data_IF_829957878934
#
_entry.id   IF_829957878934
#
_cell.length_a   1.000
_cell.length_b   1.000
_cell.length_c   1.000
_cell.angle_alpha   90.00
_cell.angle_beta   90.00
_cell.angle_gamma   90.00
#
_symmetry.space_group_name_H-M   'P 1'
#
loop_
_entity.id
_entity.type
_entity.pdbx_description
1 polymer ?
#
# COMPACT_ATOMS: atom_id res chain seq x y z
N UNK A 1 -48.20 2.51 1.04
CA UNK A 1 -47.38 1.97 2.27
C UNK A 1 -45.98 1.94 1.46
N UNK A 2 -45.18 1.93 0.09
CA UNK A 2 -44.11 2.21 0.10
C UNK A 2 -44.11 4.09 0.46
N UNK A 3 -44.27 4.99 0.28
CA UNK A 3 -43.76 6.05 0.33
C UNK A 3 -43.50 6.66 1.61
N UNK A 4 -44.27 6.01 2.70
CA UNK A 4 -43.89 5.58 4.16
C UNK A 4 -42.19 5.29 4.48
N UNK A 5 -41.72 4.18 3.88
CA UNK A 5 -40.91 3.43 3.67
C UNK A 5 -39.98 3.87 3.14
N UNK A 6 -40.07 4.30 2.20
CA UNK A 6 -39.14 5.78 1.60
C UNK A 6 -38.44 7.00 2.49
N UNK A 7 -39.56 7.56 3.20
CA UNK A 7 -39.47 8.59 4.37
C UNK A 7 -38.75 7.73 5.42
N UNK A 8 -39.23 6.75 5.83
CA UNK A 8 -38.49 6.07 7.16
C UNK A 8 -36.82 6.12 6.60
N UNK A 9 -36.62 5.30 5.38
CA UNK A 9 -35.10 5.24 5.03
C UNK A 9 -34.50 6.72 4.87
N UNK A 10 -35.08 7.46 4.12
CA UNK A 10 -34.45 9.03 4.17
C UNK A 10 -34.36 9.44 5.75
N UNK A 11 -34.72 9.35 6.33
CA UNK A 11 -34.46 9.65 8.45
C UNK A 11 -33.09 9.43 8.35
N UNK A 12 -32.99 7.32 7.84
CA UNK A 12 -32.30 6.87 8.93
C UNK A 12 -31.00 6.94 7.65
N UNK A 13 -30.94 7.37 6.81
CA UNK A 13 -29.88 7.08 5.61
C UNK A 13 -29.42 8.85 5.88
N UNK A 14 -29.71 9.78 6.24
CA UNK A 14 -29.37 11.55 6.79
C UNK A 14 -29.00 11.26 8.39
N UNK A 15 -29.25 10.21 9.15
CA UNK A 15 -29.15 10.27 10.56
C UNK A 15 -27.11 9.47 10.10
N UNK A 16 -27.06 8.27 9.90
CA UNK A 16 -26.06 7.86 9.34
C UNK A 16 -24.87 8.46 8.89
N UNK A 17 -25.17 9.30 7.72
CA UNK A 17 -24.26 10.36 7.11
C UNK A 17 -23.93 11.42 8.23
N UNK A 18 -24.96 11.92 8.80
CA UNK A 18 -24.28 12.99 10.20
C UNK A 18 -23.59 12.28 11.34
N UNK A 19 -23.74 11.34 11.28
CA UNK A 19 -22.65 10.39 12.17
C UNK A 19 -21.49 9.60 11.63
N UNK A 20 -21.29 9.66 10.47
CA UNK A 20 -19.90 9.31 9.40
C UNK A 20 -19.55 10.84 9.38
N UNK A 21 -20.25 11.70 9.21
CA UNK A 21 -19.35 13.15 9.09
C UNK A 21 -18.40 13.77 9.91
N UNK A 22 -19.81 13.33 11.48
CA UNK A 22 -18.69 14.05 12.72
C UNK A 22 -17.70 12.68 13.14
N UNK A 23 -18.15 11.62 13.08
CA UNK A 23 -16.64 10.88 12.89
C UNK A 23 -15.46 10.79 11.98
N UNK A 24 -15.43 10.90 10.92
CA UNK A 24 -14.43 11.86 9.20
C UNK A 24 -14.00 13.08 10.45
N UNK A 25 -14.87 14.26 11.32
CA UNK A 25 -14.47 14.90 11.45
C UNK A 25 -13.19 14.63 13.08
N UNK A 26 -13.98 14.26 13.90
CA UNK A 26 -13.52 13.87 15.36
C UNK A 26 -11.91 12.75 14.54
N UNK A 27 -12.24 12.14 13.50
CA UNK A 27 -10.56 11.20 13.78
C UNK A 27 -9.61 12.34 12.99
N UNK A 28 -10.23 13.36 11.90
CA UNK A 28 -9.65 14.20 11.60
C UNK A 28 -8.34 15.43 12.83
N UNK A 29 -9.37 15.60 13.44
CA UNK A 29 -8.92 16.56 14.67
C UNK A 29 -8.03 15.77 15.60
N UNK A 30 -8.12 14.21 15.53
CA UNK A 30 -7.32 13.31 16.25
C UNK A 30 -6.09 12.77 15.66
N UNK A 31 -5.63 13.13 14.13
CA UNK A 31 -4.50 13.09 13.77
C UNK A 31 -3.82 13.74 13.77
N UNK A 32 -4.52 15.36 13.59
CA UNK A 32 -3.74 16.40 13.49
C UNK A 32 -3.40 16.54 14.83
N UNK A 33 -4.05 16.84 15.92
CA UNK A 33 -3.87 16.99 17.54
C UNK A 33 -2.67 15.77 17.72
N UNK A 34 -2.18 14.14 17.46
CA UNK A 34 -1.33 13.25 17.20
C UNK A 34 -0.07 14.07 16.39
N UNK A 35 -0.23 14.40 15.45
CA UNK A 35 0.57 14.97 14.53
C UNK A 35 1.59 16.06 15.51
N UNK A 36 0.91 17.37 15.99
CA UNK A 36 1.04 18.41 16.60
C UNK A 36 2.26 18.34 17.30
N UNK A 37 1.78 17.31 18.15
CA UNK A 37 2.11 16.53 19.41
C UNK A 37 3.79 15.56 19.59
N UNK A 38 3.94 14.96 18.31
CA UNK A 38 4.94 14.13 17.80
C UNK A 38 6.19 15.11 17.15
N UNK A 39 4.97 16.54 16.58
CA UNK A 39 6.09 17.64 15.85
C UNK A 39 7.14 18.47 17.30
N UNK A 40 5.65 18.53 18.27
CA UNK A 40 6.24 19.26 19.27
C UNK A 40 7.72 18.02 20.34
N UNK A 41 7.22 17.18 20.25
CA UNK A 41 8.29 16.28 21.10
C UNK A 41 9.47 16.03 19.84
N UNK A 42 9.34 16.11 18.97
CA UNK A 42 10.64 16.26 18.03
C UNK A 42 11.71 17.10 18.21
N UNK A 43 11.20 18.43 18.09
CA UNK A 43 11.44 19.81 18.74
C UNK A 43 12.17 19.98 19.95
N UNK A 44 11.38 19.47 21.14
CA UNK A 44 12.35 19.39 21.97
C UNK A 44 13.72 18.18 22.62
N UNK A 45 13.20 17.03 21.34
CA UNK A 45 14.39 15.82 21.94
C UNK A 45 14.48 15.50 20.42
N UNK A 46 15.71 16.13 20.04
CA UNK A 46 16.10 15.54 18.73
C UNK A 46 16.73 14.14 18.57
N UNK A 47 17.13 13.98 19.34
CA UNK A 47 17.32 11.95 20.12
C UNK A 47 16.30 11.07 19.67
N UNK A 48 15.21 11.63 20.20
CA UNK A 48 14.27 11.39 19.93
C UNK A 48 13.35 10.58 18.68
N UNK A 49 13.79 11.82 18.02
CA UNK A 49 12.81 12.26 16.67
C UNK A 49 13.45 10.94 15.57
N UNK A 50 14.58 10.60 15.19
CA UNK A 50 14.80 9.51 14.77
C UNK A 50 14.24 7.92 15.00
N UNK A 51 13.93 7.76 16.50
CA UNK A 51 12.73 6.55 16.58
C UNK A 51 11.68 6.88 16.22
N UNK A 52 10.85 8.14 16.54
CA UNK A 52 9.98 8.43 16.09
C UNK A 52 9.20 8.45 15.11
N UNK A 53 10.25 9.03 14.17
CA UNK A 53 10.39 9.18 12.94
C UNK A 53 10.24 7.34 12.20
N UNK A 54 10.65 6.70 12.45
CA UNK A 54 11.00 4.90 12.76
C UNK A 54 9.49 4.35 12.71
N UNK A 55 9.12 4.59 14.24
CA UNK A 55 8.22 4.22 14.81
C UNK A 55 6.30 4.79 14.21
N UNK A 56 6.38 6.13 13.81
CA UNK A 56 4.93 6.87 13.33
C UNK A 56 5.73 7.19 11.82
N UNK A 57 4.69 7.29 11.21
CA UNK A 57 4.68 7.60 9.68
C UNK A 57 4.13 8.86 9.84
N UNK A 58 4.46 9.94 8.97
CA UNK A 58 3.55 10.98 9.24
C UNK A 58 2.65 11.32 7.94
N UNK A 59 2.55 10.07 7.25
CA UNK A 59 1.73 10.11 6.07
C UNK A 59 0.57 8.88 5.82
N UNK A 60 -0.70 9.60 6.19
CA UNK A 60 -1.71 8.37 5.78
C UNK A 60 -2.29 7.59 4.60
N UNK A 61 -2.18 6.25 4.89
CA UNK A 61 -2.22 5.39 4.34
C UNK A 61 -1.17 4.07 4.15
N UNK A 62 -1.25 3.45 3.32
CA UNK A 62 -0.80 2.00 3.57
C UNK A 62 0.73 2.84 2.02
N UNK A 63 1.76 2.23 2.64
CA UNK A 63 3.15 2.97 2.06
C UNK A 63 2.93 2.79 0.65
N UNK A 64 3.67 3.36 -0.28
CA UNK A 64 4.06 3.49 -2.03
C UNK A 64 4.74 2.44 -1.98
N UNK A 65 4.92 1.78 -2.59
CA UNK A 65 5.82 0.44 -2.94
C UNK A 65 7.14 0.78 -3.52
N UNK A 66 6.72 1.86 -4.06
CA UNK A 66 7.77 2.77 -4.63
C UNK A 66 9.11 2.89 -3.45
N UNK A 67 8.36 4.24 -2.40
CA UNK A 67 9.15 4.35 -1.10
C UNK A 67 9.85 3.17 -0.46
N UNK A 68 9.12 1.98 -0.49
CA UNK A 68 9.73 0.65 0.55
C UNK A 68 10.30 0.09 -0.50
N UNK A 69 10.34 -0.05 -1.75
CA UNK A 69 11.32 -1.11 -2.55
C UNK A 69 11.22 -0.35 -3.55
N UNK A 70 12.54 0.74 -4.19
CA UNK A 70 12.26 1.30 -5.39
C UNK A 70 12.77 0.77 -6.21
N UNK A 71 13.97 -0.27 -6.16
CA UNK A 71 14.31 -1.00 -7.18
C UNK A 71 13.24 -2.04 -7.56
N UNK A 72 12.37 -2.49 -7.20
CA UNK A 72 11.24 -3.66 -7.57
C UNK A 72 11.24 -3.79 -8.91
N UNK A 73 10.53 -2.63 -9.23
CA UNK A 73 10.01 -2.32 -10.44
C UNK A 73 11.10 -2.97 -11.53
N UNK A 74 12.62 -2.24 -11.47
CA UNK A 74 13.85 -2.65 -12.44
C UNK A 74 14.49 -3.83 -12.44
N UNK A 75 14.00 -4.35 -10.40
CA UNK A 75 14.46 -6.01 -10.63
C UNK A 75 13.71 -6.33 -11.35
N UNK A 76 12.30 -6.71 -11.44
CA UNK A 76 11.32 -7.73 -12.19
C UNK A 76 11.47 -7.52 -13.76
N UNK A 77 12.02 -6.03 -14.26
CA UNK A 77 11.98 -6.09 -15.66
C UNK A 77 13.16 -6.61 -16.36
N UNK A 78 14.40 -6.41 -15.22
CA UNK A 78 15.85 -7.41 -15.83
C UNK A 78 15.44 -8.97 -15.37
N UNK A 79 14.74 -9.13 -14.64
CA UNK A 79 14.26 -10.62 -14.50
C UNK A 79 13.31 -11.41 -15.91
N UNK A 80 12.47 -10.25 -16.12
CA UNK A 80 11.62 -10.61 -17.08
C UNK A 80 11.84 -10.32 -18.66
N UNK A 81 13.15 -9.65 -18.45
CA UNK A 81 13.42 -9.18 -20.15
C UNK A 81 14.38 -10.54 -20.73
N UNK A 82 15.02 -10.96 -19.39
CA UNK A 82 16.32 -12.13 -19.61
C UNK A 82 15.07 -13.19 -20.77
N UNK A 83 14.04 -13.32 -20.57
CA UNK A 83 12.96 -13.68 -21.29
C UNK A 83 12.53 -13.77 -22.82
N UNK A 84 12.42 -12.46 -22.91
CA UNK A 84 11.73 -11.64 -23.66
C UNK A 84 12.61 -11.04 -25.25
N UNK A 85 13.93 -11.34 -25.50
CA UNK A 85 14.33 -11.52 -26.99
C UNK A 85 14.22 -12.86 -27.67
N UNK A 86 13.63 -12.72 -28.69
CA UNK A 86 13.23 -13.67 -29.51
C UNK A 86 13.99 -13.70 -30.55
N UNK A 87 15.46 -14.43 -30.28
CA UNK A 87 16.37 -15.29 -31.39
C UNK A 87 15.34 -15.69 -32.31
N UNK A 88 15.96 -15.36 -33.79
CA UNK A 88 14.96 -15.91 -34.41
C UNK A 88 15.92 -17.88 -35.20
N UNK A 89 17.25 -17.72 -34.43
CA UNK A 89 18.11 -18.90 -34.58
C UNK A 89 18.11 -19.43 -33.27
N UNK A 90 18.24 -20.65 -33.40
CA UNK A 90 18.79 -21.92 -32.97
C UNK A 90 19.01 -22.03 -31.15
N UNK A 91 18.23 -22.87 -31.01
CA UNK A 91 18.76 -24.21 -29.76
C UNK A 91 19.72 -23.80 -29.05
N UNK A 92 19.56 -23.24 -27.86
CA UNK A 92 20.34 -23.25 -26.85
C UNK A 92 19.09 -23.12 -25.55
N UNK A 93 19.22 -24.40 -24.59
CA UNK A 93 18.31 -24.29 -23.83
C UNK A 93 18.14 -23.20 -22.17
N UNK A 94 18.02 -22.25 -22.32
CA UNK A 94 18.22 -20.63 -21.79
C UNK A 94 17.74 -20.04 -21.71
N UNK A 95 16.48 -20.03 -22.18
CA UNK A 95 15.69 -18.67 -22.59
C UNK A 95 14.31 -18.28 -21.67
N UNK A 96 14.11 -18.96 -20.63
CA UNK A 96 13.12 -18.72 -19.68
C UNK A 96 13.96 -18.09 -18.14
N UNK A 97 14.15 -17.01 -18.00
CA UNK A 97 14.42 -17.04 -16.59
C UNK A 97 13.07 -16.92 -15.31
N UNK A 98 12.15 -17.03 -16.07
CA UNK A 98 10.84 -17.23 -15.09
C UNK A 98 9.70 -18.16 -16.17
N UNK A 99 9.22 -19.52 -15.76
CA UNK A 99 7.96 -19.76 -16.98
C UNK A 99 6.74 -18.96 -16.43
N UNK A 100 6.45 -19.15 -14.83
CA UNK A 100 5.59 -18.69 -14.01
C UNK A 100 5.83 -17.82 -12.76
N UNK A 101 4.34 -17.50 -12.59
CA UNK A 101 4.60 -16.45 -11.55
C UNK A 101 5.46 -16.82 -9.97
N UNK A 102 5.26 -18.22 -9.80
CA UNK A 102 5.77 -19.05 -8.57
C UNK A 102 7.68 -18.91 -8.72
N UNK A 103 8.12 -19.14 -10.41
CA UNK A 103 9.53 -18.82 -10.98
C UNK A 103 10.00 -17.86 -10.44
N UNK A 104 9.09 -16.27 -10.89
CA UNK A 104 9.14 -14.92 -10.58
C UNK A 104 9.16 -14.66 -9.04
N UNK A 105 8.84 -15.28 -8.06
CA UNK A 105 8.45 -14.86 -6.77
C UNK A 105 9.51 -15.73 -6.49
N UNK A 106 9.76 -16.78 -6.77
CA UNK A 106 11.12 -17.37 -6.25
C UNK A 106 12.50 -16.93 -6.35
N UNK A 107 12.72 -16.39 -7.54
CA UNK A 107 14.27 -15.15 -8.05
C UNK A 107 13.88 -14.21 -7.39
N UNK A 108 12.78 -13.49 -7.00
CA UNK A 108 12.74 -12.52 -6.26
C UNK A 108 12.92 -12.53 -4.70
N UNK A 109 12.33 -13.59 -4.23
CA UNK A 109 12.64 -14.26 -2.99
C UNK A 109 14.48 -14.38 -3.07
N UNK A 110 15.15 -15.04 -3.94
CA UNK A 110 16.63 -15.42 -3.59
C UNK A 110 17.09 -13.36 -3.21
N UNK A 111 16.79 -12.60 -4.32
CA UNK A 111 17.16 -11.31 -4.17
C UNK A 111 16.24 -10.69 -2.46
N UNK A 112 16.08 -11.24 -2.01
CA UNK A 112 15.26 -10.82 -0.54
C UNK A 112 14.17 -10.02 -0.83
N UNK A 113 13.07 -10.16 -1.75
CA UNK A 113 11.75 -9.71 -1.65
C UNK A 113 10.90 -10.74 -1.35
N UNK A 114 10.21 -10.63 -0.27
CA UNK A 114 9.05 -11.67 -0.22
C UNK A 114 7.82 -11.39 -1.08
N UNK A 115 7.70 -11.50 -1.70
CA UNK A 115 5.99 -11.30 -2.16
C UNK A 115 5.17 -12.27 -1.73
N UNK A 116 3.56 -11.90 -1.72
CA UNK A 116 2.68 -12.97 -1.06
C UNK A 116 1.88 -12.72 -2.38
N UNK A 117 1.15 -14.22 -2.65
CA UNK A 117 -0.28 -14.37 -3.36
C UNK A 117 -1.29 -13.73 -2.46
N UNK A 118 -1.85 -12.47 -2.77
CA UNK A 118 -3.10 -11.92 -2.29
C UNK A 118 -4.38 -12.04 -3.04
N UNK A 119 -5.41 -12.93 -2.52
CA UNK A 119 -6.45 -13.38 -3.33
C UNK A 119 -7.14 -12.17 -3.28
N UNK A 120 -7.25 -11.27 -2.98
CA UNK A 120 -8.25 -10.32 -2.43
C UNK A 120 -7.46 -9.25 -3.30
N UNK A 121 -7.84 -8.14 -3.74
CA UNK A 121 -7.66 -6.64 -4.75
C UNK A 121 -8.68 -5.91 -4.01
N UNK A 122 -7.79 -5.40 -3.05
CA UNK A 122 -8.58 -4.00 -2.29
C UNK A 122 -8.20 -2.57 -2.92
N UNK A 123 -8.92 -1.84 -3.53
CA UNK A 123 -8.72 -0.77 -4.28
C UNK A 123 -9.49 0.22 -3.49
#
# INVERSE_FOLDING_TARGET
>A
KQLNILLQQKKSTSYQLKRLRNNAKAQKHLRVKKKNKLQTISESHPDVSLVLKAAFRQESGRPSIDDTCPDLLATIEEIAMLGGAADDRRRTETIRSCLTLDDLRGTLKKKGYEIKRSTLYYR
#
